data_IF_884297915919
#
_entry.id   IF_884297915919
#
_cell.length_a   1.000
_cell.length_b   1.000
_cell.length_c   1.000
_cell.angle_alpha   90.00
_cell.angle_beta   90.00
_cell.angle_gamma   90.00
#
_symmetry.space_group_name_H-M   'P 1'
#
loop_
_entity.id
_entity.type
_entity.pdbx_description
1 polymer ?
#
# COMPACT_ATOMS: atom_id res chain seq x y z
N UNK A 1 30.27 -8.40 72.43
CA UNK A 1 30.23 -9.60 71.23
C UNK A 1 29.59 -9.20 69.74
N UNK A 2 30.64 -7.95 68.99
CA UNK A 2 31.66 -9.08 68.26
C UNK A 2 30.86 -9.24 67.14
N UNK A 3 30.93 -9.61 65.62
CA UNK A 3 31.66 -9.29 64.32
C UNK A 3 30.61 -8.44 63.22
N UNK A 4 31.37 -7.81 62.84
CA UNK A 4 31.87 -7.27 61.09
C UNK A 4 30.92 -8.23 60.12
N UNK A 5 30.59 -7.35 59.03
CA UNK A 5 31.22 -6.63 57.81
C UNK A 5 30.31 -7.75 56.40
N UNK A 6 29.97 -7.69 55.75
CA UNK A 6 30.46 -6.14 54.53
C UNK A 6 29.52 -4.99 54.22
N UNK A 7 29.42 -4.08 54.24
CA UNK A 7 28.93 -2.62 53.46
C UNK A 7 30.49 -2.70 51.94
N UNK A 8 30.02 -2.11 50.80
CA UNK A 8 30.36 -1.59 49.54
C UNK A 8 30.52 -2.76 49.01
N UNK A 9 29.88 -2.69 47.23
CA UNK A 9 29.65 -1.96 46.49
C UNK A 9 29.38 -2.48 44.75
N UNK A 10 28.40 -2.27 44.38
CA UNK A 10 28.39 -0.84 43.82
C UNK A 10 26.67 -0.69 42.88
N UNK A 11 26.41 0.26 43.59
CA UNK A 11 25.26 0.79 42.48
C UNK A 11 25.95 1.44 41.30
N UNK A 12 25.61 1.74 39.95
CA UNK A 12 25.55 1.66 38.70
C UNK A 12 27.09 1.30 38.23
N UNK A 13 27.19 0.80 37.20
CA UNK A 13 27.09 0.82 35.83
C UNK A 13 26.48 0.03 34.22
N UNK A 14 25.48 1.02 34.30
CA UNK A 14 25.10 1.49 32.90
C UNK A 14 25.44 0.54 31.80
N UNK A 15 24.34 0.57 30.77
CA UNK A 15 24.20 -0.16 29.71
C UNK A 15 23.86 -1.60 29.27
N UNK A 16 22.74 -2.26 28.49
CA UNK A 16 23.01 -2.96 27.71
C UNK A 16 22.53 -4.49 27.74
N UNK A 17 21.11 -4.44 27.41
CA UNK A 17 20.63 -5.77 26.98
C UNK A 17 20.27 -6.86 27.45
N UNK A 18 19.28 -7.22 26.92
CA UNK A 18 18.48 -8.92 27.23
C UNK A 18 17.55 -9.26 27.50
N UNK A 19 16.10 -8.93 27.19
CA UNK A 19 15.08 -9.66 27.97
C UNK A 19 15.42 -10.93 26.99
N UNK A 20 15.79 -12.16 27.74
CA UNK A 20 15.73 -13.21 27.38
C UNK A 20 14.59 -13.98 27.94
N UNK A 21 13.44 -14.16 26.56
CA UNK A 21 12.46 -14.88 26.69
C UNK A 21 13.07 -16.68 26.89
N UNK A 22 12.90 -16.69 27.85
CA UNK A 22 13.36 -18.46 28.08
C UNK A 22 12.32 -19.19 27.35
N UNK A 23 12.76 -19.87 27.03
CA UNK A 23 11.76 -21.62 25.83
C UNK A 23 10.29 -21.61 26.82
N UNK A 24 10.49 -22.02 28.12
CA UNK A 24 9.57 -21.90 28.90
C UNK A 24 8.53 -21.06 28.81
N UNK A 25 8.31 -19.82 28.77
CA UNK A 25 8.04 -18.69 27.88
C UNK A 25 7.38 -19.18 26.68
N UNK A 26 8.22 -19.64 26.17
CA UNK A 26 7.65 -19.96 24.49
C UNK A 26 6.57 -20.75 24.40
N UNK A 27 7.07 -22.09 25.23
CA UNK A 27 6.17 -23.28 24.89
C UNK A 27 4.83 -23.11 25.78
N UNK A 28 4.47 -21.85 26.62
CA UNK A 28 3.05 -21.60 27.46
C UNK A 28 2.55 -20.63 26.67
N UNK A 29 3.18 -19.88 25.82
CA UNK A 29 2.45 -19.06 24.41
C UNK A 29 1.63 -19.72 23.39
N UNK A 30 2.45 -20.96 23.30
CA UNK A 30 1.78 -21.82 22.27
C UNK A 30 0.73 -22.69 22.73
N UNK A 31 -0.06 -22.36 24.04
CA UNK A 31 -0.74 -23.47 24.65
C UNK A 31 -2.15 -22.14 24.59
N UNK A 32 -2.26 -21.06 24.78
CA UNK A 32 -2.98 -20.05 25.13
C UNK A 32 -4.48 -20.01 24.53
N UNK A 33 -5.38 -20.48 25.16
CA UNK A 33 -7.04 -21.06 24.46
C UNK A 33 -7.82 -19.71 24.59
N UNK A 34 -7.54 -18.69 24.79
CA UNK A 34 -8.34 -17.24 24.67
C UNK A 34 -7.81 -16.08 24.50
N UNK A 35 -8.23 -14.54 24.22
CA UNK A 35 -7.67 -13.57 23.66
C UNK A 35 -7.75 -12.82 25.36
N UNK A 36 -8.41 -13.53 26.23
CA UNK A 36 -8.40 -12.72 27.83
C UNK A 36 -7.25 -12.72 28.58
N UNK A 37 -6.61 -14.43 27.94
CA UNK A 37 -5.10 -14.62 28.70
C UNK A 37 -3.84 -14.13 27.94
N UNK A 38 -3.82 -14.12 26.37
CA UNK A 38 -2.75 -12.95 26.34
C UNK A 38 -3.05 -11.79 26.64
N UNK A 39 -3.91 -11.15 26.67
CA UNK A 39 -4.35 -9.57 27.69
C UNK A 39 -3.42 -9.53 28.76
N UNK A 40 -3.34 -10.87 30.40
CA UNK A 40 -3.36 -10.78 31.37
C UNK A 40 -1.66 -11.09 31.04
N UNK A 41 -1.09 -12.04 29.96
CA UNK A 41 0.27 -11.86 29.57
C UNK A 41 0.99 -10.67 29.01
N UNK A 42 0.71 -9.30 28.62
CA UNK A 42 1.01 -8.51 28.69
C UNK A 42 1.19 -8.37 26.91
N UNK A 43 0.84 -9.28 26.19
CA UNK A 43 0.85 -8.88 24.95
C UNK A 43 -0.17 -7.31 24.44
N UNK A 44 -1.26 -7.46 24.88
CA UNK A 44 -1.86 -6.06 24.16
C UNK A 44 -0.98 -5.12 24.98
N UNK A 45 -0.96 -4.83 25.93
CA UNK A 45 0.28 -3.81 27.02
C UNK A 45 1.76 -3.89 26.01
N UNK A 46 2.00 -4.61 25.28
CA UNK A 46 3.26 -4.44 24.43
C UNK A 46 3.13 -3.88 23.05
N UNK A 47 2.06 -4.65 22.65
CA UNK A 47 0.93 -3.64 21.33
C UNK A 47 0.89 -2.37 21.19
N UNK A 48 0.40 -2.00 22.64
CA UNK A 48 -0.29 -0.16 22.82
C UNK A 48 0.73 0.68 23.54
N UNK A 49 2.15 -0.12 23.78
CA UNK A 49 3.15 0.33 24.62
C UNK A 49 4.31 0.26 23.18
N UNK A 50 4.06 -0.12 22.29
CA UNK A 50 5.09 -0.31 21.22
C UNK A 50 4.60 1.21 19.76
N UNK A 51 3.52 0.03 20.13
CA UNK A 51 2.74 1.02 18.48
C UNK A 51 1.59 1.94 18.66
N UNK A 52 1.44 2.33 19.76
CA UNK A 52 0.13 3.21 20.25
C UNK A 52 0.70 3.91 21.41
N UNK A 53 0.84 5.80 22.07
CA UNK A 53 1.19 5.85 22.63
C UNK A 53 0.12 6.73 23.25
N UNK A 54 -0.69 6.91 23.21
CA UNK A 54 -1.76 7.74 23.52
C UNK A 54 -3.26 7.21 24.45
N UNK A 55 -3.53 7.62 25.59
CA UNK A 55 -4.24 7.08 26.35
C UNK A 55 -5.78 6.84 25.77
N UNK A 56 -6.53 8.04 24.89
CA UNK A 56 -8.17 8.07 24.04
C UNK A 56 -7.73 6.82 22.95
N UNK A 57 -6.50 6.82 22.36
CA UNK A 57 -6.57 5.40 21.31
C UNK A 57 -6.18 4.18 22.02
N UNK A 58 -5.72 3.70 23.79
CA UNK A 58 -5.06 3.05 24.13
C UNK A 58 -6.74 1.96 24.02
N UNK A 59 -7.79 2.61 24.28
CA UNK A 59 -9.04 2.65 25.06
C UNK A 59 -9.65 1.64 23.68
N UNK A 60 -10.03 2.14 22.67
CA UNK A 60 -10.07 1.99 21.59
C UNK A 60 -9.78 0.68 20.79
N UNK A 61 -8.30 0.76 20.81
CA UNK A 61 -7.55 -0.29 20.38
C UNK A 61 -7.24 -1.53 21.14
N UNK A 62 -7.56 -1.58 22.72
CA UNK A 62 -7.94 -2.37 23.49
C UNK A 62 -9.10 -3.26 23.09
N UNK A 63 -10.65 -2.17 22.67
CA UNK A 63 -11.63 -2.82 22.30
C UNK A 63 -11.98 -3.27 20.62
N UNK A 64 -11.08 -2.76 19.81
CA UNK A 64 -10.86 -3.26 18.50
C UNK A 64 -10.40 -4.81 18.46
N UNK A 65 -8.82 -4.88 19.24
CA UNK A 65 -8.60 -6.02 19.62
C UNK A 65 -9.03 -7.29 20.24
N UNK A 66 -10.17 -6.84 21.57
CA UNK A 66 -10.42 -7.92 21.63
C UNK A 66 -12.07 -8.04 20.91
N UNK A 67 -12.12 -7.39 20.46
CA UNK A 67 -13.22 -7.74 19.22
C UNK A 67 -12.80 -9.11 17.88
N UNK A 68 -11.43 -8.68 17.99
CA UNK A 68 -10.76 -9.51 16.91
C UNK A 68 -10.28 -11.35 17.48
N UNK A 69 -10.30 -11.30 18.78
CA UNK A 69 -9.30 -12.55 19.68
C UNK A 69 -10.34 -12.84 20.40
N UNK A 70 -11.52 -12.51 20.74
CA UNK A 70 -12.62 -13.04 21.85
C UNK A 70 -13.64 -14.22 21.41
N UNK A 71 -13.75 -15.13 21.32
CA UNK A 71 -14.88 -15.81 20.58
C UNK A 71 -16.26 -15.05 21.85
N UNK A 72 -17.14 -14.53 21.05
CA UNK A 72 -18.47 -14.49 21.34
C UNK A 72 -18.62 -14.13 22.61
N UNK A 73 -19.10 -12.57 22.59
CA UNK A 73 -20.47 -12.04 23.66
C UNK A 73 -21.32 -10.92 23.07
N UNK A 74 -21.25 -11.03 21.83
CA UNK A 74 -22.20 -10.15 21.06
C UNK A 74 -23.52 -10.76 19.98
N UNK A 75 -24.65 -10.82 20.78
CA UNK A 75 -25.88 -11.21 19.82
C UNK A 75 -25.83 -10.64 18.25
N UNK A 76 -25.57 -9.73 17.57
CA UNK A 76 -25.83 -9.13 16.52
C UNK A 76 -24.53 -8.72 15.98
N UNK A 77 -23.64 -9.71 14.69
CA UNK A 77 -22.60 -9.07 14.00
C UNK A 77 -21.99 -10.49 12.96
N UNK A 78 -22.42 -10.21 12.11
CA UNK A 78 -21.83 -11.33 11.37
C UNK A 78 -20.41 -11.57 11.14
N UNK A 79 -19.43 -12.68 11.20
CA UNK A 79 -18.38 -12.63 11.28
C UNK A 79 -17.53 -12.74 10.08
N UNK A 80 -18.60 -12.26 9.20
CA UNK A 80 -17.77 -12.48 7.53
C UNK A 80 -15.73 -12.36 7.69
N UNK A 81 -15.56 -12.77 6.53
CA UNK A 81 -13.81 -13.01 7.01
C UNK A 81 -13.77 -11.13 6.35
N UNK A 82 -14.46 -10.25 5.75
CA UNK A 82 -14.20 -8.92 5.09
C UNK A 82 -14.59 -8.21 6.15
N UNK A 83 -15.51 -8.29 7.41
CA UNK A 83 -15.70 -7.60 8.46
C UNK A 83 -14.45 -7.83 9.58
N UNK A 84 -14.08 -8.75 9.55
CA UNK A 84 -13.01 -9.30 10.49
C UNK A 84 -11.28 -8.33 10.24
N UNK A 85 -11.41 -8.61 8.20
CA UNK A 85 -10.31 -8.06 7.73
C UNK A 85 -10.50 -6.28 7.56
N UNK A 86 -11.39 -5.70 7.70
CA UNK A 86 -11.85 -4.63 8.22
C UNK A 86 -11.23 -4.05 9.44
N UNK A 87 -11.67 -4.91 10.52
CA UNK A 87 -11.65 -4.23 11.84
C UNK A 87 -10.02 -4.20 12.12
N UNK A 88 -9.31 -5.67 11.83
CA UNK A 88 -8.10 -5.46 11.42
C UNK A 88 -7.47 -4.13 11.19
N UNK A 89 -7.68 -4.23 9.42
CA UNK A 89 -6.94 -2.56 8.55
C UNK A 89 -7.35 -1.43 9.35
N UNK A 90 -8.21 -1.53 10.68
CA UNK A 90 -8.60 0.00 11.53
C UNK A 90 -7.63 -0.34 12.38
N UNK A 91 -7.36 -1.21 13.29
CA UNK A 91 -6.14 -1.70 13.97
C UNK A 91 -5.00 -1.04 13.70
N UNK A 92 -4.68 -1.54 12.02
CA UNK A 92 -3.66 -1.19 11.55
C UNK A 92 -3.01 0.30 11.40
N UNK A 93 -4.55 1.20 10.87
CA UNK A 93 -4.35 2.76 10.71
C UNK A 93 -3.98 3.41 12.04
N UNK A 94 -4.71 2.73 13.20
CA UNK A 94 -4.10 3.52 14.66
C UNK A 94 -2.71 3.44 15.11
N UNK A 95 -2.42 2.72 14.36
CA UNK A 95 -0.41 1.97 14.41
C UNK A 95 -0.08 3.44 14.08
N UNK A 96 1.37 3.53 14.70
CA UNK A 96 2.16 4.61 13.84
C UNK A 96 3.09 4.04 12.96
N UNK A 97 3.14 5.20 11.25
CA UNK A 97 3.99 4.61 10.37
C UNK A 97 4.76 3.55 10.28
N UNK A 98 5.78 3.87 11.11
CA UNK A 98 6.67 3.08 11.41
C UNK A 98 6.89 1.87 11.56
N UNK A 99 5.25 1.57 12.01
CA UNK A 99 5.03 0.22 12.72
C UNK A 99 4.21 -0.65 12.19
N UNK A 100 3.15 -0.19 11.18
CA UNK A 100 2.41 -0.23 10.58
C UNK A 100 2.31 -1.93 9.21
N UNK A 101 3.61 -1.72 8.73
CA UNK A 101 4.10 -3.09 8.57
C UNK A 101 4.63 -4.41 9.43
N UNK A 102 4.32 -3.95 10.66
CA UNK A 102 4.33 -5.37 11.51
C UNK A 102 2.83 -5.74 11.54
N UNK A 103 1.59 -5.32 10.83
CA UNK A 103 0.37 -6.10 11.09
C UNK A 103 0.47 -6.85 9.50
N UNK A 104 0.05 -8.05 9.90
CA UNK A 104 0.19 -8.68 8.17
C UNK A 104 -1.04 -9.60 8.30
N UNK A 105 -1.61 -9.64 6.85
CA UNK A 105 -2.63 -10.32 6.85
C UNK A 105 -1.86 -11.30 5.85
N UNK A 106 -2.10 -12.94 6.14
CA UNK A 106 -2.01 -13.93 5.08
C UNK A 106 -3.13 -14.76 4.79
N UNK A 107 -3.17 -15.15 3.67
CA UNK A 107 -3.98 -16.39 3.10
C UNK A 107 -3.18 -17.38 2.72
N UNK A 108 -3.71 -18.21 3.48
CA UNK A 108 -3.45 -19.63 3.36
C UNK A 108 -4.17 -20.61 2.82
N UNK A 109 -3.94 -20.92 1.63
CA UNK A 109 -4.41 -21.49 0.28
C UNK A 109 -3.78 -23.17 0.13
N UNK A 110 -4.15 -24.18 0.46
CA UNK A 110 -3.85 -25.25 -0.04
C UNK A 110 -3.22 -25.34 -1.46
N UNK A 111 -2.29 -26.19 -1.91
CA UNK A 111 -2.17 -26.21 -2.77
C UNK A 111 -2.01 -27.64 -3.32
N UNK A 112 -3.07 -28.43 -2.85
CA UNK A 112 -3.96 -29.56 -2.88
C UNK A 112 -4.96 -29.86 -2.98
N UNK A 113 -5.80 -28.40 -2.76
CA UNK A 113 -6.65 -27.78 -2.52
C UNK A 113 -7.51 -26.60 -2.37
N UNK A 114 -7.10 -26.37 -3.64
CA UNK A 114 -7.15 -24.72 -4.20
C UNK A 114 -8.64 -24.03 -3.64
N UNK A 115 -9.43 -25.08 -3.89
CA UNK A 115 -11.19 -24.46 -3.42
C UNK A 115 -10.86 -24.27 -1.90
N UNK A 116 -9.89 -24.53 -0.55
CA UNK A 116 -10.02 -24.04 0.80
C UNK A 116 -8.95 -23.32 1.02
N UNK A 117 -9.24 -22.10 1.59
CA UNK A 117 -8.63 -21.17 2.13
C UNK A 117 -8.62 -20.71 3.75
N UNK A 118 -7.60 -20.23 4.45
CA UNK A 118 -8.05 -19.44 5.73
C UNK A 118 -7.15 -18.50 5.63
N UNK A 119 -7.74 -17.20 6.38
CA UNK A 119 -6.82 -15.82 6.72
C UNK A 119 -6.27 -16.26 8.50
N UNK A 120 -5.34 -15.59 8.30
CA UNK A 120 -4.98 -15.16 9.58
C UNK A 120 -4.51 -13.47 9.67
N UNK A 121 -4.19 -13.27 10.73
CA UNK A 121 -3.74 -11.99 11.06
C UNK A 121 -2.87 -11.98 12.22
N UNK A 122 -1.69 -11.31 12.12
CA UNK A 122 -0.74 -11.18 12.69
C UNK A 122 -0.14 -9.94 12.93
N UNK A 123 0.39 -9.62 14.23
CA UNK A 123 1.67 -8.95 14.56
C UNK A 123 2.83 -9.24 14.99
N UNK A 124 3.56 -8.73 14.07
CA UNK A 124 5.33 -8.75 13.86
C UNK A 124 5.34 -10.78 13.73
N UNK A 125 4.84 -11.53 14.84
CA UNK A 125 5.20 -12.72 15.03
C UNK A 125 4.04 -13.23 15.82
N UNK A 126 3.26 -12.75 16.29
CA UNK A 126 2.28 -13.13 17.01
C UNK A 126 1.02 -13.30 16.24
N UNK A 127 0.49 -14.58 15.89
CA UNK A 127 -0.81 -14.85 15.06
C UNK A 127 -1.92 -14.13 16.43
N UNK A 128 -3.02 -12.95 16.16
CA UNK A 128 -4.02 -12.92 17.11
C UNK A 128 -4.78 -13.23 16.24
N UNK A 129 -4.84 -13.83 15.13
CA UNK A 129 -6.65 -14.61 14.68
C UNK A 129 -6.07 -15.42 13.68
N UNK A 130 -7.16 -16.43 13.44
CA UNK A 130 -6.80 -17.57 12.75
C UNK A 130 -8.39 -18.13 12.12
N UNK A 131 -8.48 -18.08 10.93
CA UNK A 131 -9.66 -19.02 10.55
C UNK A 131 -9.64 -20.02 10.53
N UNK A 132 -10.78 -20.66 10.54
CA UNK A 132 -11.26 -21.96 10.10
C UNK A 132 -11.07 -22.19 8.48
N UNK A 133 -10.78 -22.98 8.13
CA UNK A 133 -11.02 -23.47 6.65
C UNK A 133 -12.46 -23.01 6.26
N UNK A 134 -12.17 -22.20 4.65
CA UNK A 134 -12.97 -22.24 4.67
C UNK A 134 -13.38 -22.22 3.05
N UNK A 135 -14.61 -22.41 2.58
CA UNK A 135 -14.47 -22.98 0.67
C UNK A 135 -14.96 -22.37 0.01
N UNK A 136 -14.93 -22.04 -0.96
CA UNK A 136 -15.45 -21.61 -2.43
C UNK A 136 -17.08 -21.08 -1.99
N UNK A 137 -17.74 -21.13 -1.32
CA UNK A 137 -18.44 -20.48 -0.85
C UNK A 137 -18.65 -19.06 -0.38
N UNK A 138 -17.04 -19.17 -0.11
CA UNK A 138 -16.84 -17.61 0.45
C UNK A 138 -16.19 -16.50 -0.32
N UNK A 139 -16.09 -16.91 -1.72
CA UNK A 139 -15.27 -16.69 -2.46
C UNK A 139 -15.21 -15.03 -3.04
N UNK A 140 -16.18 -14.80 -2.84
CA UNK A 140 -16.49 -13.08 -2.64
C UNK A 140 -15.90 -12.36 -1.67
N UNK A 141 -15.70 -13.31 -0.45
CA UNK A 141 -15.20 -12.34 0.54
C UNK A 141 -13.33 -12.91 0.42
N UNK A 142 -13.09 -14.14 -0.23
CA UNK A 142 -11.67 -14.30 -0.65
C UNK A 142 -11.03 -13.10 -1.21
N UNK A 143 -11.35 -12.30 -2.41
CA UNK A 143 -11.14 -11.51 -3.28
C UNK A 143 -11.01 -10.47 -2.44
N UNK A 144 -11.94 -9.94 -1.63
CA UNK A 144 -12.67 -8.67 -0.67
C UNK A 144 -10.76 -9.15 0.30
N UNK A 145 -10.61 -10.00 1.18
CA UNK A 145 -9.80 -10.05 1.93
C UNK A 145 -8.18 -9.53 1.13
N UNK A 146 -7.95 -10.62 0.19
CA UNK A 146 -6.79 -10.45 -0.45
C UNK A 146 -6.65 -8.92 -1.09
N UNK A 147 -7.81 -8.43 -1.50
CA UNK A 147 -7.21 -6.76 -2.25
C UNK A 147 -6.84 -6.28 -0.76
N UNK A 148 -8.00 -6.19 0.25
CA UNK A 148 -7.41 -5.34 1.27
C UNK A 148 -5.75 -5.99 2.16
N UNK A 149 -5.45 -7.21 1.80
CA UNK A 149 -4.08 -7.67 2.13
C UNK A 149 -3.09 -6.38 0.85
N UNK A 150 -3.33 -6.60 -0.05
CA UNK A 150 -2.09 -6.07 -1.13
C UNK A 150 -2.41 -4.75 -1.11
N UNK A 151 -3.88 -4.36 -0.51
CA UNK A 151 -3.47 -2.33 -0.19
C UNK A 151 -2.71 -2.24 0.86
N UNK A 152 -2.82 -2.85 2.11
CA UNK A 152 -1.71 -3.14 3.13
C UNK A 152 -0.49 -3.15 2.60
N UNK A 153 0.26 -4.17 1.80
CA UNK A 153 1.43 -4.43 1.02
C UNK A 153 1.72 -3.72 0.81
N UNK A 154 1.29 -2.80 -0.89
CA UNK A 154 1.20 -1.44 -0.74
C UNK A 154 1.69 -0.51 -0.02
N UNK A 155 1.17 -0.16 1.15
CA UNK A 155 1.28 0.79 1.38
C UNK A 155 2.61 0.59 2.37
N UNK A 156 2.67 -0.75 2.81
CA UNK A 156 4.26 -0.91 3.58
C UNK A 156 5.56 -0.64 2.06
N UNK A 157 4.98 -0.98 1.16
CA UNK A 157 6.32 -1.18 0.02
C UNK A 157 6.70 0.82 0.01
N UNK A 158 5.11 1.48 -0.29
CA UNK A 158 5.04 2.54 -0.12
C UNK A 158 6.37 3.59 1.20
N UNK A 159 6.19 3.03 2.10
CA UNK A 159 7.28 3.63 3.13
C UNK A 159 8.45 3.13 3.26
N UNK A 160 8.55 1.97 3.17
CA UNK A 160 10.07 2.04 2.87
C UNK A 160 10.64 2.44 1.32
N UNK A 161 9.83 2.71 0.32
CA UNK A 161 10.73 3.24 -1.31
C UNK A 161 10.22 4.71 -0.33
N UNK A 162 9.57 5.33 0.19
CA UNK A 162 9.52 6.74 0.00
C UNK A 162 10.80 7.61 -0.08
N UNK A 163 12.06 7.14 0.20
CA UNK A 163 13.06 8.38 -0.13
C UNK A 163 12.95 8.16 -1.98
N UNK A 164 12.88 7.02 -2.41
CA UNK A 164 13.18 6.79 -3.61
C UNK A 164 11.66 7.21 -4.36
N UNK A 165 10.84 7.02 -4.07
CA UNK A 165 9.40 7.46 -3.98
C UNK A 165 9.51 9.73 -3.55
N UNK A 166 10.57 10.20 -4.00
CA UNK A 166 10.68 11.72 -3.74
C UNK A 166 10.57 12.69 -4.94
N UNK A 167 9.97 13.91 -4.69
CA UNK A 167 10.00 14.62 -6.19
C UNK A 167 10.93 14.97 -6.58
N UNK A 168 11.96 15.12 -5.89
CA UNK A 168 13.74 14.93 -6.56
C UNK A 168 14.00 14.25 -7.46
N UNK A 169 13.85 12.70 -6.37
CA UNK A 169 13.99 11.30 -7.65
C UNK A 169 13.64 11.63 -8.49
N UNK A 170 11.97 11.61 -8.57
CA UNK A 170 11.13 11.49 -10.09
C UNK A 170 11.61 12.90 -11.24
N UNK A 171 11.80 13.90 -10.46
CA UNK A 171 12.82 14.87 -11.45
C UNK A 171 13.82 14.23 -11.96
N UNK A 172 14.77 13.93 -10.82
CA UNK A 172 16.37 13.20 -11.55
C UNK A 172 15.98 12.27 -12.72
N UNK A 173 14.28 10.95 -12.16
CA UNK A 173 14.79 10.25 -13.46
C UNK A 173 14.11 10.58 -14.51
N UNK A 174 13.53 11.85 -14.65
CA UNK A 174 12.74 12.46 -15.38
C UNK A 174 13.85 12.91 -16.71
N UNK A 175 14.75 13.76 -15.97
CA UNK A 175 15.63 14.15 -16.76
C UNK A 175 16.56 13.55 -17.45
N UNK A 176 16.88 12.26 -16.70
CA UNK A 176 17.85 11.20 -17.21
C UNK A 176 17.28 10.87 -18.52
N UNK A 177 16.08 10.50 -18.60
CA UNK A 177 15.13 9.93 -19.80
C UNK A 177 15.19 11.39 -21.07
N UNK A 178 15.56 12.70 -20.56
CA UNK A 178 14.69 13.69 -21.75
C UNK A 178 15.61 13.86 -22.84
N UNK A 179 16.89 13.68 -22.58
CA UNK A 179 17.99 13.44 -23.68
C UNK A 179 18.91 12.84 -23.23
N UNK A 180 19.04 12.05 -24.06
CA UNK A 180 20.57 10.85 -24.58
C UNK A 180 22.00 11.66 -24.43
N UNK A 181 21.97 12.94 -24.43
CA UNK A 181 23.12 13.85 -24.25
C UNK A 181 23.43 14.20 -22.81
N UNK A 182 24.65 13.83 -22.00
CA UNK A 182 25.04 14.31 -20.46
C UNK A 182 25.08 15.94 -20.79
N UNK A 183 25.65 16.62 -21.47
CA UNK A 183 26.16 18.09 -21.29
C UNK A 183 24.35 18.96 -21.63
N UNK A 184 23.40 17.90 -21.89
CA UNK A 184 22.02 18.84 -22.06
C UNK A 184 21.88 18.20 -20.89
N UNK A 185 21.54 17.31 -20.27
CA UNK A 185 20.79 16.47 -18.96
C UNK A 185 21.55 17.63 -18.04
N UNK A 186 22.88 18.17 -17.94
CA UNK A 186 23.71 18.82 -17.06
C UNK A 186 23.34 20.10 -17.21
N UNK A 187 22.73 20.87 -18.71
CA UNK A 187 22.22 21.85 -18.99
C UNK A 187 20.82 22.45 -17.93
N UNK A 188 20.09 21.38 -18.55
CA UNK A 188 18.64 20.93 -17.92
C UNK A 188 18.85 21.21 -16.26
N UNK A 189 19.92 20.72 -15.28
CA UNK A 189 20.01 20.70 -13.57
C UNK A 189 20.04 22.05 -13.47
N UNK A 190 20.92 22.37 -14.40
CA UNK A 190 21.13 23.95 -14.21
C UNK A 190 19.88 25.15 -14.10
N UNK A 191 19.11 24.36 -14.89
CA UNK A 191 18.47 25.42 -15.58
C UNK A 191 17.24 25.18 -14.69
N UNK A 192 16.54 23.85 -14.01
CA UNK A 192 15.35 23.86 -13.46
C UNK A 192 14.79 24.65 -12.89
N UNK A 193 15.01 25.57 -12.16
CA UNK A 193 14.58 26.85 -11.40
C UNK A 193 14.63 28.06 -12.67
N UNK A 194 14.89 28.12 -13.43
CA UNK A 194 15.15 29.48 -14.46
C UNK A 194 13.61 29.45 -14.65
N UNK A 195 12.94 30.90 -14.70
CA UNK A 195 11.86 31.21 -15.10
C UNK A 195 11.48 31.27 -16.77
N UNK A 196 12.93 31.50 -17.18
CA UNK A 196 13.42 31.83 -18.94
C UNK A 196 12.93 30.54 -19.84
N UNK A 197 12.60 29.15 -19.03
CA UNK A 197 12.37 28.04 -19.32
C UNK A 197 10.70 27.50 -19.01
N UNK A 198 9.91 28.70 -18.48
CA UNK A 198 8.59 28.65 -18.17
C UNK A 198 8.11 28.32 -19.47
N UNK A 199 6.20 27.91 -19.26
CA UNK A 199 5.48 27.70 -20.40
C UNK A 199 4.98 28.67 -21.31
N UNK A 200 5.08 29.47 -20.74
CA UNK A 200 4.74 31.27 -21.18
C UNK A 200 6.22 31.72 -21.72
N UNK A 201 7.14 31.18 -22.09
CA UNK A 201 8.14 31.33 -22.72
C UNK A 201 8.29 30.65 -23.57
N UNK A 202 7.74 29.29 -23.79
CA UNK A 202 7.74 28.00 -25.00
C UNK A 202 7.35 29.03 -26.08
N UNK A 203 7.79 28.81 -27.05
CA UNK A 203 7.58 29.17 -28.55
C UNK A 203 7.15 28.10 -29.33
N UNK A 204 7.86 27.06 -29.57
CA UNK A 204 6.91 25.81 -30.52
C UNK A 204 8.24 24.69 -30.23
N UNK A 205 7.73 23.65 -30.94
CA UNK A 205 8.76 22.17 -31.06
C UNK A 205 9.03 22.54 -32.64
N UNK A 206 10.26 21.90 -33.02
CA UNK A 206 10.98 21.85 -34.29
C UNK A 206 11.75 20.36 -34.22
N UNK A 207 11.79 19.79 -35.52
CA UNK A 207 12.47 18.49 -35.76
C UNK A 207 11.75 17.73 -36.39
N UNK A 208 12.30 16.60 -37.37
CA UNK A 208 11.85 16.17 -38.33
C UNK A 208 10.95 14.79 -37.64
N UNK A 209 10.09 14.18 -38.50
CA UNK A 209 9.58 12.89 -37.84
C UNK A 209 10.81 11.94 -38.20
N UNK A 210 11.15 11.34 -36.95
CA UNK A 210 11.96 9.95 -37.56
C UNK A 210 13.20 10.53 -37.17
N UNK A 211 13.65 11.38 -36.72
CA UNK A 211 14.57 12.03 -35.99
C UNK A 211 14.80 11.36 -34.26
N UNK A 212 16.02 10.73 -34.29
CA UNK A 212 16.46 10.72 -32.55
C UNK A 212 16.29 11.63 -31.45
N UNK A 213 16.37 12.84 -31.93
CA UNK A 213 16.19 14.30 -30.99
C UNK A 213 15.25 15.04 -31.52
N UNK A 214 14.17 16.25 -30.75
CA UNK A 214 13.65 17.37 -31.22
C UNK A 214 13.74 17.96 -30.37
N UNK A 215 13.89 19.27 -31.20
CA UNK A 215 13.91 20.82 -30.47
C UNK A 215 12.80 21.44 -29.43
N UNK A 216 13.27 21.60 -27.84
CA UNK A 216 11.88 22.63 -27.60
C UNK A 216 12.60 24.16 -27.47
N UNK A 217 11.72 24.90 -28.30
CA UNK A 217 12.32 26.60 -28.04
C UNK A 217 11.39 27.70 -27.07
N UNK A 218 12.22 28.30 -26.42
CA UNK A 218 12.16 28.93 -25.24
C UNK A 218 12.48 30.07 -25.91
N UNK A 219 11.92 31.64 -25.44
CA UNK A 219 12.62 33.21 -25.72
C UNK A 219 13.93 33.01 -25.41
N UNK A 220 14.26 32.44 -24.22
CA UNK A 220 15.88 32.69 -24.33
C UNK A 220 16.87 31.32 -24.81
N UNK A 221 16.19 30.39 -25.59
CA UNK A 221 17.22 29.19 -26.10
C UNK A 221 16.35 28.40 -26.38
N UNK A 222 17.32 26.95 -27.23
CA UNK A 222 16.44 25.82 -27.02
C UNK A 222 16.82 24.63 -26.29
N UNK A 223 16.65 23.72 -26.50
CA UNK A 223 16.71 22.28 -25.44
C UNK A 223 16.60 21.43 -26.74
N UNK A 224 17.86 20.56 -26.57
CA UNK A 224 17.67 19.14 -27.24
C UNK A 224 17.06 18.19 -26.54
N UNK A 225 16.16 17.69 -27.15
CA UNK A 225 15.13 16.33 -26.76
C UNK A 225 15.43 14.90 -27.03
N UNK A 226 14.98 13.78 -25.95
CA UNK A 226 14.71 12.49 -26.80
C UNK A 226 13.87 12.53 -27.54
N UNK A 227 13.91 11.94 -28.81
CA UNK A 227 12.55 11.80 -29.25
C UNK A 227 11.78 10.46 -30.04
N UNK A 228 13.07 9.38 -28.84
CA UNK A 228 12.91 8.21 -28.80
C UNK A 228 11.51 8.04 -28.31
N UNK A 229 10.97 6.47 -28.28
CA UNK A 229 9.65 6.32 -27.78
C UNK A 229 10.23 5.86 -26.23
N UNK A 230 8.66 6.14 -25.69
CA UNK A 230 8.12 6.46 -24.16
C UNK A 230 7.63 4.67 -24.13
N UNK A 231 8.09 3.85 -24.37
CA UNK A 231 8.07 2.26 -24.76
C UNK A 231 7.42 1.79 -23.02
N UNK A 232 7.75 2.53 -21.76
CA UNK A 232 7.90 2.06 -20.16
C UNK A 232 7.35 3.41 -19.35
N UNK A 233 7.15 3.99 -20.32
CA UNK A 233 6.98 5.69 -19.49
C UNK A 233 7.15 6.49 -19.40
N UNK A 234 9.06 6.90 -20.00
CA UNK A 234 10.28 7.57 -20.16
C UNK A 234 9.57 8.67 -20.29
N UNK A 235 9.67 9.50 -20.00
CA UNK A 235 9.79 11.45 -19.74
C UNK A 235 10.50 11.99 -21.20
N UNK A 236 9.88 11.36 -22.10
CA UNK A 236 10.97 11.93 -23.61
C UNK A 236 9.72 11.75 -24.56
N UNK A 237 9.73 11.79 -26.10
CA UNK A 237 9.00 11.60 -26.96
C UNK A 237 8.07 12.30 -26.82
N UNK A 238 6.88 11.42 -27.29
CA UNK A 238 5.86 11.95 -27.20
C UNK A 238 5.19 12.69 -26.25
N UNK A 239 5.33 12.00 -25.01
CA UNK A 239 4.88 12.07 -23.66
C UNK A 239 5.70 13.73 -23.28
N UNK A 240 6.51 13.61 -23.29
CA UNK A 240 7.62 15.22 -23.13
C UNK A 240 6.98 16.22 -23.94
N UNK A 241 6.77 15.52 -25.70
CA UNK A 241 6.50 16.84 -26.54
C UNK A 241 4.73 17.36 -26.01
N UNK A 242 3.78 16.14 -25.71
CA UNK A 242 2.30 16.63 -25.08
C UNK A 242 2.43 17.28 -23.80
N UNK A 243 3.57 17.21 -23.08
CA UNK A 243 3.59 18.12 -21.83
C UNK A 243 4.39 19.39 -22.05
N UNK A 244 5.20 19.73 -22.70
CA UNK A 244 5.56 20.57 -23.45
C UNK A 244 4.90 22.12 -23.96
N UNK A 245 3.75 21.13 -24.87
CA UNK A 245 3.11 21.78 -26.02
C UNK A 245 1.63 22.07 -25.43
N UNK A 246 1.28 21.15 -23.95
CA UNK A 246 -0.88 20.83 -24.27
C UNK A 246 -1.20 22.86 -23.78
N UNK A 247 -2.02 22.16 -23.74
CA UNK A 247 -2.63 23.67 -23.87
C UNK A 247 -3.48 24.26 -22.18
N UNK A 248 -3.32 22.82 -21.79
CA UNK A 248 -3.43 23.53 -20.09
C UNK A 248 -2.06 22.91 -19.28
N UNK A 249 -1.24 22.44 -19.93
CA UNK A 249 0.61 22.70 -19.22
C UNK A 249 0.51 24.45 -18.47
N UNK A 250 0.98 24.34 -17.26
CA UNK A 250 0.92 25.97 -16.41
C UNK A 250 2.39 25.93 -15.91
N UNK A 251 3.42 25.48 -16.07
CA UNK A 251 4.97 24.48 -15.47
C UNK A 251 5.52 26.43 -15.60
N UNK A 252 5.90 26.43 -14.56
CA UNK A 252 6.68 28.15 -14.28
C UNK A 252 7.87 27.59 -14.56
N UNK A 253 9.12 26.85 -14.70
CA UNK A 253 9.97 26.17 -15.06
C UNK A 253 10.29 24.66 -15.00
N UNK A 254 11.41 24.11 -15.68
CA UNK A 254 11.84 22.86 -15.50
C UNK A 254 11.77 21.48 -14.67
N UNK A 255 11.60 22.08 -13.29
CA UNK A 255 11.81 21.72 -12.18
C UNK A 255 9.99 21.20 -12.25
N UNK A 256 9.00 22.29 -12.02
CA UNK A 256 7.66 21.66 -12.27
C UNK A 256 7.07 20.81 -13.20
N UNK A 257 7.63 21.15 -14.82
CA UNK A 257 7.54 20.24 -15.85
C UNK A 257 8.22 18.94 -15.33
N UNK A 258 9.31 18.69 -14.79
CA UNK A 258 9.71 17.23 -14.44
C UNK A 258 9.50 16.83 -13.06
N UNK A 259 8.57 17.37 -12.72
CA UNK A 259 7.80 16.67 -11.42
C UNK A 259 6.24 16.80 -11.59
N UNK A 260 6.31 17.30 -13.05
CA UNK A 260 4.40 16.83 -13.14
C UNK A 260 3.55 15.64 -12.60
N UNK A 261 2.79 15.97 -12.40
CA UNK A 261 2.00 14.50 -12.19
C UNK A 261 2.82 13.20 -10.83
N UNK A 262 3.93 14.09 -10.20
CA UNK A 262 4.40 13.40 -8.91
C UNK A 262 3.14 12.90 -8.09
N UNK A 263 3.16 11.70 -7.32
CA UNK A 263 2.19 10.79 -6.64
C UNK A 263 0.66 10.66 -7.19
N UNK A 264 1.06 10.55 -8.74
CA UNK A 264 -0.31 10.34 -9.56
C UNK A 264 0.10 9.09 -10.36
N UNK A 265 -1.03 8.56 -10.99
CA UNK A 265 -0.96 7.52 -12.03
C UNK A 265 0.40 8.10 -13.15
N UNK A 266 0.67 9.15 -13.29
CA UNK A 266 1.29 9.79 -14.30
C UNK A 266 2.96 9.42 -13.94
N UNK A 267 3.02 9.45 -12.67
CA UNK A 267 4.22 8.57 -11.81
C UNK A 267 4.81 7.76 -12.26
N UNK A 268 5.85 7.74 -13.12
CA UNK A 268 6.88 6.47 -13.57
C UNK A 268 7.42 5.60 -12.44
N UNK A 269 7.44 5.99 -11.13
CA UNK A 269 8.15 5.39 -9.96
C UNK A 269 7.23 4.60 -8.77
N UNK A 270 6.30 5.61 -9.37
CA UNK A 270 5.19 4.78 -8.53
C UNK A 270 4.31 3.81 -8.77
N UNK A 271 4.28 3.64 -10.10
CA UNK A 271 3.60 3.10 -11.26
C UNK A 271 5.07 1.76 -11.44
N UNK A 272 6.18 2.01 -11.36
CA UNK A 272 6.96 0.65 -10.77
C UNK A 272 7.19 0.23 -9.86
N UNK A 273 6.62 0.58 -8.77
CA UNK A 273 6.68 0.44 -7.39
C UNK A 273 5.11 -0.65 -7.13
N UNK A 274 3.85 0.07 -7.87
CA UNK A 274 2.68 -0.55 -7.57
C UNK A 274 2.25 -2.14 -8.79
N UNK A 275 3.69 -1.76 -9.67
CA UNK A 275 3.30 -2.83 -10.59
C UNK A 275 3.29 -4.62 -9.86
N UNK A 276 4.11 -5.08 -9.58
CA UNK A 276 4.00 -6.33 -8.37
C UNK A 276 2.58 -6.53 -7.78
N UNK A 277 1.46 -5.76 -7.21
CA UNK A 277 0.93 -5.40 -6.74
C UNK A 277 -0.41 -5.38 -6.89
N UNK A 278 -0.48 -4.66 -8.57
CA UNK A 278 -1.28 -4.94 -9.35
C UNK A 278 -1.14 -6.26 -10.41
N UNK A 279 0.17 -7.09 -10.63
CA UNK A 279 0.15 -8.46 -10.51
C UNK A 279 -0.62 -9.70 -9.98
N UNK A 280 -0.20 -9.21 -8.42
CA UNK A 280 -1.12 -9.90 -7.73
C UNK A 280 -2.24 -10.20 -7.46
N UNK A 281 -2.62 -8.90 -7.49
CA UNK A 281 -4.37 -8.34 -7.57
C UNK A 281 -4.99 -9.50 -8.88
N UNK A 282 -4.33 -8.76 -9.94
CA UNK A 282 -5.01 -9.22 -10.90
C UNK A 282 -4.91 -11.20 -11.05
N UNK A 283 -3.98 -11.62 -9.99
CA UNK A 283 -3.62 -13.69 -10.13
C UNK A 283 -4.82 -13.68 -9.32
N UNK A 284 -5.34 -13.18 -8.10
CA UNK A 284 -6.29 -13.09 -7.12
C UNK A 284 -7.87 -13.06 -7.92
N UNK A 285 -8.24 -12.20 -9.30
CA UNK A 285 -9.52 -11.50 -9.88
C UNK A 285 -9.83 -12.48 -10.96
N UNK A 286 -8.34 -12.54 -11.70
CA UNK A 286 -8.51 -13.12 -13.04
C UNK A 286 -8.13 -14.58 -12.90
N UNK A 287 -8.45 -15.53 -12.41
CA UNK A 287 -8.27 -17.22 -11.85
C UNK A 287 -9.44 -17.96 -13.37
N UNK A 288 -9.98 -16.79 -14.34
CA UNK A 288 -11.14 -17.28 -15.22
C UNK A 288 -10.23 -17.01 -16.87
N UNK A 289 -9.46 -18.05 -16.83
CA UNK A 289 -9.32 -18.60 -18.28
C UNK A 289 -8.61 -20.53 -18.38
N UNK A 290 -8.55 -20.61 -16.62
CA UNK A 290 -8.99 -21.88 -16.82
C UNK A 290 -10.34 -22.49 -16.11
N UNK A 291 -11.19 -21.47 -16.11
CA UNK A 291 -12.28 -21.73 -15.10
C UNK A 291 -13.66 -21.93 -15.87
N UNK A 292 -13.80 -21.25 -16.95
CA UNK A 292 -14.51 -21.37 -18.34
C UNK A 292 -15.11 -22.47 -18.32
N UNK A 293 -14.90 -23.68 -17.43
CA UNK A 293 -15.10 -25.07 -17.71
C UNK A 293 -15.89 -25.68 -16.58
N UNK A 294 -15.82 -24.94 -15.11
CA UNK A 294 -16.67 -24.55 -14.09
C UNK A 294 -17.42 -23.80 -14.13
N UNK A 295 -17.58 -22.74 -14.10
CA UNK A 295 -18.91 -21.27 -14.39
C UNK A 295 -19.74 -21.64 -14.47
N UNK A 296 -20.37 -22.65 -16.07
CA UNK A 296 -21.36 -23.33 -16.71
C UNK A 296 -22.24 -24.25 -14.77
N UNK A 297 -20.97 -24.55 -14.44
CA UNK A 297 -21.83 -24.92 -12.81
C UNK A 297 -22.25 -24.46 -11.84
N UNK A 298 -21.91 -23.16 -11.94
CA UNK A 298 -22.10 -22.03 -10.58
C UNK A 298 -22.96 -20.93 -10.90
N UNK A 299 -23.33 -20.96 -12.33
CA UNK A 299 -23.89 -19.37 -12.90
C UNK A 299 -25.69 -19.97 -12.74
N UNK A 300 -25.82 -21.34 -12.18
CA UNK A 300 -27.26 -21.82 -11.94
C UNK A 300 -27.37 -21.12 -10.54
N UNK A 301 -26.62 -20.67 -9.58
CA UNK A 301 -27.11 -20.58 -8.20
C UNK A 301 -26.60 -19.38 -7.56
N UNK A 302 -26.86 -18.23 -7.98
CA UNK A 302 -27.02 -16.85 -7.61
C UNK A 302 -26.09 -16.17 -6.77
N UNK A 303 -25.92 -15.16 -7.36
CA UNK A 303 -25.43 -14.01 -6.72
C UNK A 303 -23.31 -13.98 -6.89
N UNK A 304 -23.09 -13.99 -8.26
CA UNK A 304 -21.68 -13.80 -8.08
C UNK A 304 -21.78 -13.05 -9.54
N UNK A 305 -20.97 -11.65 -9.15
CA UNK A 305 -20.60 -11.17 -10.74
C UNK A 305 -20.17 -9.54 -10.28
N UNK A 306 -21.54 -8.99 -10.26
CA UNK A 306 -21.69 -7.80 -10.32
C UNK A 306 -21.34 -7.01 -8.42
N UNK A 307 -21.73 -7.75 -7.28
CA UNK A 307 -21.64 -6.73 -6.02
C UNK A 307 -19.85 -7.40 -5.12
N UNK A 308 -19.05 -7.91 -5.75
CA UNK A 308 -17.88 -8.34 -5.33
C UNK A 308 -16.69 -7.58 -6.22
N UNK A 309 -17.34 -7.29 -7.16
CA UNK A 309 -15.94 -6.33 -8.01
C UNK A 309 -16.86 -4.81 -7.42
N UNK A 310 -17.84 -4.82 -6.94
CA UNK A 310 -18.09 -3.51 -7.10
C UNK A 310 -17.22 -3.04 -5.15
N UNK A 311 -17.48 -3.98 -4.53
CA UNK A 311 -16.75 -4.09 -3.14
C UNK A 311 -15.03 -3.99 -3.66
N UNK A 312 -14.85 -4.34 -4.23
CA UNK A 312 -12.87 -4.09 -4.55
C UNK A 312 -12.77 -2.92 -5.11
N UNK A 313 -13.60 -2.34 -6.39
CA UNK A 313 -13.50 -1.17 -6.89
C UNK A 313 -13.87 -0.38 -5.67
N UNK A 314 -14.53 -0.58 -4.91
CA UNK A 314 -14.73 0.53 -3.70
C UNK A 314 -13.81 0.39 -2.63
N UNK A 315 -13.21 -0.51 -2.51
CA UNK A 315 -11.72 -0.72 -1.41
C UNK A 315 -10.66 0.56 -2.34
N UNK A 316 -10.67 -0.03 -3.65
CA UNK A 316 -9.37 0.40 -4.39
C UNK A 316 -9.79 2.31 -4.46
N UNK A 317 -10.90 2.13 -5.12
CA UNK A 317 -11.35 3.62 -4.69
C UNK A 317 -11.01 4.89 -3.44
N UNK A 318 -11.49 4.36 -2.49
CA UNK A 318 -10.89 5.22 -1.73
C UNK A 318 -9.69 5.05 -0.98
N UNK A 319 -8.87 3.99 -1.38
CA UNK A 319 -7.53 3.86 -1.03
C UNK A 319 -6.56 5.25 -1.92
N UNK A 320 -6.24 6.14 -1.51
CA UNK A 320 -5.89 7.45 -1.77
C UNK A 320 -4.29 7.18 -1.80
N UNK A 321 -3.47 7.56 -2.70
CA UNK A 321 -1.90 7.76 -2.63
C UNK A 321 -1.53 8.86 -3.52
N UNK A 322 -1.47 9.92 -2.49
CA UNK A 322 -1.11 11.37 -3.98
C UNK A 322 -2.42 11.92 -3.82
N UNK A 323 -2.55 12.91 -5.07
CA UNK A 323 -3.39 12.62 -6.19
C UNK A 323 -4.90 11.60 -6.06
N UNK A 324 -4.26 10.68 -6.74
CA UNK A 324 -4.59 9.12 -7.19
C UNK A 324 -5.19 8.26 -5.85
N UNK A 325 -5.65 7.36 -6.68
CA UNK A 325 -6.72 6.27 -6.08
C UNK A 325 -5.73 5.03 -6.11
N UNK A 326 -5.97 3.83 -5.92
CA UNK A 326 -5.31 2.67 -6.39
C UNK A 326 -6.34 2.17 -7.08
N UNK A 327 -7.50 2.31 -7.98
CA UNK A 327 -8.52 2.09 -8.87
C UNK A 327 -7.49 2.29 -9.94
N UNK A 328 -7.13 3.65 -10.17
CA UNK A 328 -6.64 4.20 -11.48
C UNK A 328 -5.25 3.79 -11.45
N UNK A 329 -4.48 3.77 -10.26
CA UNK A 329 -3.09 3.41 -10.90
C UNK A 329 -2.91 2.06 -11.22
N UNK A 330 -3.47 0.77 -10.64
CA UNK A 330 -3.36 -0.50 -11.04
C UNK A 330 -4.12 -0.42 -12.39
N UNK A 331 -4.96 0.47 -12.95
CA UNK A 331 -5.49 0.46 -14.25
C UNK A 331 -6.06 -0.86 -14.27
N UNK A 332 -6.87 -1.23 -13.30
CA UNK A 332 -7.98 -2.91 -13.43
C UNK A 332 -9.24 -2.26 -14.37
N UNK A 333 -8.91 -3.64 -15.24
CA UNK A 333 -10.27 -3.71 -16.39
C UNK A 333 -11.74 -4.36 -15.52
N UNK A 334 -11.93 -3.37 -14.46
CA UNK A 334 -13.21 -4.09 -13.67
C UNK A 334 -14.35 -3.35 -14.42
N UNK A 335 -15.79 -4.66 -14.75
CA UNK A 335 -17.17 -3.97 -15.62
C UNK A 335 -17.95 -2.51 -14.88
N UNK A 336 -17.90 -1.65 -15.22
CA UNK A 336 -18.61 -0.43 -14.74
C UNK A 336 -20.51 -1.12 -14.46
N UNK A 337 -20.35 -1.26 -12.54
CA UNK A 337 -21.38 -1.25 -12.23
C UNK A 337 -22.07 -0.03 -11.88
N UNK A 338 -23.30 0.06 -10.99
CA UNK A 338 -23.35 0.86 -10.19
C UNK A 338 -22.82 0.88 -8.71
N UNK A 339 -21.69 1.95 -7.84
CA UNK A 339 -21.75 2.26 -6.90
C UNK A 339 -22.69 2.28 -6.15
N UNK A 340 -23.72 1.42 -5.67
CA UNK A 340 -24.52 1.49 -4.50
C UNK A 340 -24.11 0.81 -3.10
N UNK A 341 -22.92 0.81 -2.53
CA UNK A 341 -22.41 0.27 -1.00
C UNK A 341 -22.95 1.30 0.05
N UNK A 342 -23.84 1.24 0.87
CA UNK A 342 -24.22 1.56 1.77
C UNK A 342 -23.41 1.12 2.88
N UNK A 343 -21.76 1.53 2.69
CA UNK A 343 -20.93 1.48 3.94
C UNK A 343 -21.01 2.03 5.00
N UNK A 344 -21.96 2.87 5.10
CA UNK A 344 -22.54 3.28 6.63
C UNK A 344 -22.71 2.82 7.77
N UNK A 345 -23.41 1.37 7.37
CA UNK A 345 -23.67 0.33 8.24
C UNK A 345 -22.52 0.11 9.39
N UNK A 346 -21.47 -0.44 8.60
CA UNK A 346 -19.70 -0.92 9.85
C UNK A 346 -19.56 0.19 10.28
N UNK A 347 -19.10 1.59 9.78
CA UNK A 347 -19.01 2.90 10.15
C UNK A 347 -19.84 3.02 11.71
N UNK A 348 -21.39 3.02 11.63
CA UNK A 348 -21.94 3.74 12.57
C UNK A 348 -21.73 3.10 14.52
N UNK A 349 -21.39 1.74 13.88
CA UNK A 349 -21.34 1.28 15.39
C UNK A 349 -19.46 1.21 16.06
N UNK A 350 -18.98 2.44 16.53
CA UNK A 350 -17.60 2.99 16.15
C UNK A 350 -17.59 4.36 17.04
N UNK A 351 -18.58 5.49 16.79
CA UNK A 351 -18.56 6.36 17.91
C UNK A 351 -19.30 5.89 19.26
#
# INVERSE_FOLDING_TARGET
MTTTSHCSSLLSDSLGGGFKLNDRRIGTIMEAASGNEAAKMGLIDTIIDKFFRNGAKRERIIALYEQLVVPDLCPSNERTPIIMAYKFNKLREMADEEHRHHFQIRINQNMGQQEIWSYSFSIRKDTIFQSEPLDYRYENYYNEVCTLKICNDFDDDLYEFREVLSQSALTESRIQTMSDDESVREEIREKLDDPRYAKEQFSHLSGAEGNSTFFAHFTSGKLELSNRGNETGEFRGNLLKNKIEGKDSKYQNLRELCSYGFMTKDDSRLVYVSAPHRTHLNNYIDEDNSILVNIQRILQNKRVGNSALVNIRHILQNKKVGETNLYDLFELNLPEGPINIDMACLIEGAM
#
